data_IF_215446204255
#
_entry.id   IF_215446204255
#
_cell.length_a   1.000
_cell.length_b   1.000
_cell.length_c   1.000
_cell.angle_alpha   90.00
_cell.angle_beta   90.00
_cell.angle_gamma   90.00
#
_symmetry.space_group_name_H-M   'P 1'
#
loop_
_entity.id
_entity.type
_entity.pdbx_description
1 polymer ?
#
# COMPACT_ATOMS: atom_id res chain seq x y z
N UNK A 1 -14.06 5.86 -13.47
CA UNK A 1 -14.73 6.62 -12.00
C UNK A 1 -15.33 5.46 -11.24
N UNK A 2 -15.09 4.47 -11.01
CA UNK A 2 -15.19 3.82 -10.52
C UNK A 2 -15.99 4.25 -9.06
N UNK A 3 -17.07 4.23 -8.46
CA UNK A 3 -17.56 5.10 -7.14
C UNK A 3 -16.52 4.67 -5.90
N UNK A 4 -16.10 5.05 -5.25
CA UNK A 4 -15.18 4.70 -3.76
C UNK A 4 -16.02 3.77 -3.22
N UNK A 5 -16.83 3.40 -2.92
CA UNK A 5 -17.93 2.54 -2.54
C UNK A 5 -17.37 1.08 -2.98
N UNK A 6 -17.41 0.94 -4.26
CA UNK A 6 -16.85 -0.32 -4.77
C UNK A 6 -15.67 -0.23 -4.52
N UNK A 7 -14.74 0.15 -5.09
CA UNK A 7 -13.25 -0.07 -4.32
C UNK A 7 -12.93 -0.55 -2.91
N UNK A 8 -14.00 0.22 -2.26
CA UNK A 8 -13.78 -0.14 -0.15
C UNK A 8 -14.30 -1.37 -0.32
N UNK A 9 -15.56 -2.05 -1.05
CA UNK A 9 -16.15 -3.61 -0.75
C UNK A 9 -14.93 -4.41 -1.54
N UNK A 10 -14.41 -4.03 -2.39
CA UNK A 10 -13.60 -5.18 -2.75
C UNK A 10 -12.55 -5.25 -1.83
N UNK A 11 -11.65 -4.41 -1.34
CA UNK A 11 -10.75 -4.51 -0.12
C UNK A 11 -11.50 -5.34 1.22
N UNK A 12 -12.18 -5.42 1.44
CA UNK A 12 -13.55 -5.86 2.83
C UNK A 12 -13.42 -7.68 2.44
N UNK A 13 -13.40 -7.60 0.98
CA UNK A 13 -13.37 -9.11 0.81
C UNK A 13 -12.15 -10.39 0.66
N UNK A 14 -10.97 -9.28 0.88
CA UNK A 14 -9.56 -9.45 0.29
C UNK A 14 -9.01 -10.86 1.37
N UNK A 15 -9.46 -10.32 2.72
CA UNK A 15 -8.90 -11.68 3.62
C UNK A 15 -9.96 -13.06 3.77
N UNK A 16 -10.82 -12.98 3.41
CA UNK A 16 -11.92 -13.78 3.06
C UNK A 16 -11.26 -14.73 2.16
N UNK A 17 -10.97 -14.15 0.35
CA UNK A 17 -10.44 -14.80 -0.45
C UNK A 17 -9.45 -15.50 -0.20
N UNK A 18 -8.25 -14.96 0.50
CA UNK A 18 -7.04 -15.19 1.05
C UNK A 18 -7.20 -15.99 1.44
N UNK A 19 -8.39 -16.95 2.66
CA UNK A 19 -8.57 -17.67 3.68
C UNK A 19 -9.11 -18.79 2.47
N UNK A 20 -9.99 -18.76 1.64
CA UNK A 20 -10.35 -19.76 0.75
C UNK A 20 -9.13 -19.85 -0.31
N UNK A 21 -8.39 -19.48 -0.74
CA UNK A 21 -6.97 -19.70 -1.21
C UNK A 21 -5.31 -20.26 -0.57
N UNK A 22 -5.37 -20.38 0.48
CA UNK A 22 -5.00 -20.93 1.78
C UNK A 22 -5.57 -22.50 1.99
N UNK A 23 -6.63 -22.20 2.44
CA UNK A 23 -7.56 -23.75 2.25
C UNK A 23 -6.92 -24.40 1.28
N UNK A 24 -7.05 -24.32 0.15
CA UNK A 24 -7.09 -25.12 -1.49
C UNK A 24 -5.87 -25.07 -1.48
N UNK A 25 -4.60 -24.45 -0.87
CA UNK A 25 -3.02 -24.41 -1.50
C UNK A 25 -2.68 -25.88 -0.35
N UNK A 26 -3.59 -25.47 0.91
CA UNK A 26 -3.04 -26.82 2.21
C UNK A 26 -3.40 -28.02 1.89
N UNK A 27 -3.10 -28.96 2.03
CA UNK A 27 -2.95 -30.51 2.06
C UNK A 27 -3.78 -30.60 3.92
N UNK A 28 -4.81 -31.60 3.88
CA UNK A 28 -5.20 -32.25 4.91
C UNK A 28 -4.19 -32.34 6.48
N UNK A 29 -2.66 -32.36 6.46
CA UNK A 29 -1.87 -31.98 7.50
C UNK A 29 -0.91 -30.75 7.21
N UNK A 30 -1.17 -30.10 6.44
CA UNK A 30 -0.98 -29.11 6.83
C UNK A 30 0.31 -28.37 6.08
N UNK A 31 0.58 -29.46 5.27
CA UNK A 31 1.84 -29.46 3.95
C UNK A 31 1.47 -28.47 2.99
N UNK A 32 1.84 -27.79 2.23
CA UNK A 32 1.94 -27.18 1.40
C UNK A 32 2.27 -27.97 0.20
N UNK A 33 1.52 -27.72 -1.17
CA UNK A 33 1.35 -28.64 -1.98
C UNK A 33 2.25 -28.70 -3.20
N UNK A 34 2.76 -26.90 -2.99
CA UNK A 34 3.88 -25.89 -4.17
C UNK A 34 4.76 -25.51 -3.09
N UNK A 35 6.03 -25.23 -3.74
CA UNK A 35 7.28 -24.77 -3.28
C UNK A 35 7.17 -22.96 -3.55
N UNK A 36 5.54 -22.60 -2.68
CA UNK A 36 6.06 -21.15 -2.71
C UNK A 36 6.29 -20.60 -1.23
N UNK A 37 7.33 -19.34 -1.74
CA UNK A 37 8.14 -18.59 -0.55
C UNK A 37 6.50 -18.01 -0.41
N UNK A 38 6.35 -18.58 1.34
CA UNK A 38 4.72 -18.21 1.25
C UNK A 38 4.46 -17.04 2.43
N UNK A 39 4.42 -15.97 2.24
CA UNK A 39 4.38 -14.74 3.44
C UNK A 39 2.74 -14.73 3.39
N UNK A 40 1.96 -14.11 4.25
CA UNK A 40 0.89 -13.66 4.58
C UNK A 40 0.49 -12.27 2.87
N UNK A 41 1.54 -11.36 3.11
CA UNK A 41 1.37 -10.85 1.45
C UNK A 41 1.39 -11.66 0.20
N UNK A 42 2.08 -12.64 -0.11
CA UNK A 42 2.48 -13.36 -1.15
C UNK A 42 0.91 -13.91 -1.67
N UNK A 43 0.16 -14.64 -0.69
CA UNK A 43 -0.76 -14.91 -0.11
C UNK A 43 -2.45 -13.95 -0.87
N UNK A 44 -1.80 -12.56 -0.33
CA UNK A 44 -2.95 -11.51 -0.67
C UNK A 44 -2.57 -11.30 -1.67
N UNK A 45 -1.64 -11.28 -2.11
CA UNK A 45 -1.17 -10.34 -3.98
C UNK A 45 -1.97 -11.99 -4.87
N UNK A 46 -2.11 -13.13 -4.63
CA UNK A 46 -2.37 -14.05 -5.51
C UNK A 46 -3.93 -13.91 -5.33
N UNK A 47 -4.50 -13.36 -3.98
CA UNK A 47 -6.08 -13.33 -4.32
C UNK A 47 -6.35 -11.92 -4.42
N UNK A 48 -5.75 -10.79 -4.97
CA UNK A 48 -6.52 -9.89 -6.01
C UNK A 48 -5.50 -9.85 -7.40
N UNK A 49 -5.94 -9.04 -8.26
CA UNK A 49 -4.86 -8.62 -9.50
C UNK A 49 -4.19 -7.23 -9.23
N UNK A 50 -4.76 -6.47 -8.41
CA UNK A 50 -4.44 -5.24 -7.42
C UNK A 50 -4.04 -5.30 -6.50
N UNK A 51 -2.20 -5.10 -6.93
CA UNK A 51 -0.79 -4.92 -5.38
C UNK A 51 -1.92 -3.94 -4.54
N UNK A 52 -2.17 -2.53 -5.16
CA UNK A 52 -2.70 -1.58 -3.64
C UNK A 52 -3.52 -2.04 -2.98
N UNK A 53 -4.38 -3.07 -3.30
CA UNK A 53 -5.52 -3.94 -2.54
C UNK A 53 -4.79 -5.32 -1.57
N UNK A 54 -3.92 -5.40 -1.56
CA UNK A 54 -2.81 -6.39 -0.99
C UNK A 54 -2.35 -5.51 0.08
N UNK A 55 -1.52 -4.93 -0.57
CA UNK A 55 -0.60 -3.73 0.55
C UNK A 55 -1.70 -2.85 1.39
N UNK A 56 -2.55 -2.24 1.36
CA UNK A 56 -3.70 -1.87 2.19
C UNK A 56 -3.79 -2.90 3.05
N UNK A 57 -4.55 -4.13 3.03
CA UNK A 57 -4.68 -5.05 3.59
C UNK A 57 -4.24 -5.79 4.49
N UNK A 58 -2.56 -6.23 3.93
CA UNK A 58 -1.23 -6.48 4.69
C UNK A 58 -0.85 -5.57 5.82
N UNK A 59 -0.87 -4.28 5.72
CA UNK A 59 -0.85 -3.32 6.98
C UNK A 59 -1.75 -3.04 7.89
N UNK A 60 -3.36 -3.14 7.51
CA UNK A 60 -4.46 -3.85 8.15
C UNK A 60 -3.89 -5.02 9.37
N UNK A 61 -3.60 -5.87 8.80
CA UNK A 61 -3.32 -7.37 9.24
C UNK A 61 -2.14 -7.39 10.01
N UNK A 62 -1.18 -6.59 9.40
CA UNK A 62 0.32 -7.20 10.11
C UNK A 62 0.20 -6.69 11.54
N UNK A 63 -0.64 -6.24 12.35
CA UNK A 63 -0.50 -5.88 13.99
C UNK A 63 -0.97 -7.00 14.63
N UNK A 64 -2.07 -8.18 14.07
CA UNK A 64 -2.48 -9.33 14.29
C UNK A 64 -2.05 -10.31 13.77
N UNK A 65 -0.97 -10.57 13.43
CA UNK A 65 0.00 -11.76 13.22
C UNK A 65 1.02 -12.72 14.26
N UNK A 66 0.81 -13.61 14.22
CA UNK A 66 1.43 -14.59 15.34
C UNK A 66 2.94 -14.55 14.87
N UNK A 67 3.53 -13.51 15.04
CA UNK A 67 5.11 -13.29 15.02
C UNK A 67 5.65 -13.10 13.66
N UNK A 68 6.41 -13.23 12.90
CA UNK A 68 6.88 -13.04 11.20
C UNK A 68 5.69 -13.01 10.54
N UNK A 69 5.84 -12.31 9.05
CA UNK A 69 4.65 -12.59 8.22
C UNK A 69 4.76 -14.17 7.29
N UNK A 70 5.17 -14.82 7.77
CA UNK A 70 5.87 -16.14 7.04
C UNK A 70 4.47 -17.09 7.41
N UNK A 71 3.80 -17.94 6.31
CA UNK A 71 2.94 -19.26 6.57
C UNK A 71 4.12 -20.20 6.85
N UNK A 72 4.16 -20.61 8.12
CA UNK A 72 5.01 -21.95 8.67
C UNK A 72 3.56 -23.26 8.82
N UNK A 73 4.13 -24.50 8.95
CA UNK A 73 2.75 -25.13 9.22
C UNK A 73 2.62 -24.88 10.58
N UNK A 74 3.56 -24.50 11.31
CA UNK A 74 2.65 -24.35 12.81
C UNK A 74 2.12 -22.74 13.03
N UNK A 75 2.02 -22.20 12.31
CA UNK A 75 1.28 -20.63 11.90
C UNK A 75 0.04 -20.30 10.85
N UNK A 76 0.07 -21.18 10.28
CA UNK A 76 -1.14 -21.52 9.01
C UNK A 76 -1.95 -21.27 9.58
N UNK A 77 -2.86 -22.58 10.93
CA UNK A 77 -3.87 -22.04 11.32
C UNK A 77 -4.22 -21.15 12.18
N UNK A 78 -3.23 -20.38 12.97
CA UNK A 78 -3.53 -19.25 13.38
C UNK A 78 -3.71 -18.05 12.70
N UNK A 79 -3.23 -18.07 11.31
CA UNK A 79 -3.10 -17.02 10.20
C UNK A 79 -4.44 -17.36 9.83
N UNK A 80 -4.79 -18.41 9.35
CA UNK A 80 -6.18 -19.24 8.51
C UNK A 80 -6.86 -18.33 9.31
N UNK A 81 -7.59 -18.76 10.78
CA UNK A 81 -8.31 -18.07 11.70
C UNK A 81 -8.30 -16.82 12.12
N UNK A 82 -7.05 -15.91 11.76
CA UNK A 82 -7.15 -14.44 11.99
C UNK A 82 -7.64 -13.69 10.47
N UNK A 83 -7.67 -14.84 9.37
CA UNK A 83 -8.21 -14.04 7.92
C UNK A 83 -9.84 -14.71 7.96
N UNK A 84 -9.81 -15.01 8.30
CA UNK A 84 -11.52 -15.72 8.67
C UNK A 84 -12.50 -14.63 9.46
N UNK A 85 -12.03 -14.08 10.46
CA UNK A 85 -11.93 -13.32 11.34
C UNK A 85 -12.06 -11.94 11.43
N UNK A 86 -11.19 -11.27 10.33
CA UNK A 86 -10.67 -10.30 10.47
C UNK A 86 -11.56 -9.00 9.59
N UNK A 87 -12.56 -8.73 9.71
CA UNK A 87 -13.53 -7.33 9.30
C UNK A 87 -12.44 -5.94 9.22
N UNK A 88 -11.73 -5.84 7.69
CA UNK A 88 -11.82 -4.58 7.20
C UNK A 88 -12.75 -3.36 8.21
N UNK A 89 -12.63 -2.04 8.91
CA UNK A 89 -12.84 -1.61 9.22
C UNK A 89 -12.98 0.02 9.31
N UNK A 90 -13.54 1.10 9.28
CA UNK A 90 -13.13 2.47 9.37
C UNK A 90 -12.15 2.84 10.89
N UNK A 91 -12.74 1.93 11.77
CA UNK A 91 -11.97 1.88 13.24
C UNK A 91 -10.73 1.13 12.85
N UNK A 92 -10.29 0.40 12.02
CA UNK A 92 -8.83 -0.38 11.60
C UNK A 92 -8.27 0.45 10.77
N UNK A 93 -9.12 0.81 9.48
CA UNK A 93 -8.40 1.79 8.87
C UNK A 93 -7.64 3.25 9.60
N UNK A 94 -8.75 3.77 10.41
CA UNK A 94 -8.20 5.14 10.94
C UNK A 94 -7.00 4.43 11.93
N UNK A 95 -7.07 3.17 12.77
CA UNK A 95 -5.72 2.77 13.62
C UNK A 95 -4.32 3.04 12.67
N UNK A 96 -4.28 1.84 11.57
CA UNK A 96 -3.56 1.73 10.72
C UNK A 96 -2.78 3.40 10.39
N UNK A 97 -3.72 3.78 9.83
CA UNK A 97 -3.01 5.06 8.70
C UNK A 97 -3.73 6.50 9.32
N UNK A 98 -4.11 6.37 10.52
CA UNK A 98 -4.65 7.92 10.79
C UNK A 98 -6.08 8.67 10.52
N UNK A 99 -6.33 9.44 10.61
CA UNK A 99 -7.85 10.64 10.46
C UNK A 99 -8.14 10.30 9.00
N UNK A 100 -6.40 10.73 8.25
CA UNK A 100 -6.86 10.43 6.37
C UNK A 100 -6.51 9.18 5.65
N UNK A 101 -7.05 8.16 6.41
CA UNK A 101 -7.02 6.84 5.32
C UNK A 101 -7.31 6.79 4.60
N UNK A 102 -8.93 7.35 4.42
CA UNK A 102 -9.32 7.35 3.00
C UNK A 102 -8.58 7.84 2.03
N UNK A 103 -7.77 8.55 2.26
CA UNK A 103 -6.92 9.62 1.24
C UNK A 103 -5.75 8.81 0.81
N UNK A 104 -4.93 8.27 1.64
CA UNK A 104 -3.80 7.08 1.92
C UNK A 104 -4.75 5.93 1.10
N UNK A 105 -5.80 5.39 1.28
CA UNK A 105 -6.14 4.08 0.75
C UNK A 105 -6.20 4.05 -0.39
N UNK A 106 -7.15 5.22 -1.00
CA UNK A 106 -7.62 5.94 -2.51
C UNK A 106 -5.97 5.75 -3.03
N UNK A 107 -4.94 6.60 -2.12
CA UNK A 107 -3.80 6.54 -3.31
C UNK A 107 -2.80 5.47 -3.69
N UNK A 108 -2.73 4.48 -2.62
CA UNK A 108 -2.75 2.64 -3.07
C UNK A 108 -2.86 2.61 -4.23
N UNK A 109 -4.45 2.50 -4.19
CA UNK A 109 -5.24 1.74 -4.92
C UNK A 109 -4.96 2.35 -7.06
N UNK A 110 -5.19 3.42 -6.94
CA UNK A 110 -4.88 4.50 -7.70
C UNK A 110 -3.14 4.11 -8.73
N UNK A 111 -2.81 3.72 -7.64
CA UNK A 111 -1.06 4.07 -7.52
C UNK A 111 -1.05 1.87 -8.33
N UNK A 112 -1.93 1.09 -7.87
CA UNK A 112 -1.93 -0.28 -8.87
C UNK A 112 -3.09 -0.27 -9.95
N UNK A 113 -3.69 0.63 -9.98
CA UNK A 113 -4.69 0.72 -11.07
C UNK A 113 -3.15 1.32 -12.15
N UNK A 114 -2.56 2.72 -12.14
CA UNK A 114 -1.86 2.95 -12.92
C UNK A 114 -0.84 1.90 -13.46
N UNK A 115 0.04 0.94 -12.48
CA UNK A 115 0.68 0.64 -12.95
C UNK A 115 0.12 -0.89 -13.61
N UNK A 116 -1.00 -1.27 -13.52
CA UNK A 116 -1.24 -2.29 -14.43
C UNK A 116 -1.75 -1.98 -15.57
N UNK A 117 -2.01 -0.79 -15.80
CA UNK A 117 -2.67 -0.34 -16.87
C UNK A 117 -1.42 -0.15 -17.95
N UNK A 118 -0.42 0.83 -17.50
CA UNK A 118 0.81 1.45 -18.04
C UNK A 118 1.98 0.58 -18.60
N UNK A 119 2.30 -0.63 -17.69
CA UNK A 119 3.56 -1.12 -17.71
C UNK A 119 4.80 -0.53 -17.60
N UNK A 120 4.78 0.79 -18.20
CA UNK A 120 6.38 1.71 -17.95
C UNK A 120 5.70 3.04 -17.67
N UNK A 121 5.43 3.67 -16.87
CA UNK A 121 4.75 4.66 -16.08
C UNK A 121 6.20 5.48 -15.88
N UNK A 122 6.79 6.76 -16.82
CA UNK A 122 7.98 6.86 -17.00
C UNK A 122 7.39 8.40 -16.23
N UNK A 123 7.37 8.20 -14.98
CA UNK A 123 7.37 9.61 -14.30
C UNK A 123 8.00 10.81 -14.68
N UNK A 124 7.62 11.56 -14.97
CA UNK A 124 8.96 12.98 -15.01
C UNK A 124 8.86 13.84 -13.83
N UNK A 125 9.15 13.24 -12.58
CA UNK A 125 9.11 13.13 -11.45
C UNK A 125 10.91 14.55 -10.89
N UNK A 126 9.74 16.05 -11.59
CA UNK A 126 11.42 17.29 -11.44
C UNK A 126 12.41 17.49 -10.27
N UNK A 127 13.31 17.51 -11.02
CA UNK A 127 14.68 17.63 -10.57
C UNK A 127 15.07 17.95 -8.68
N UNK A 128 13.95 18.11 -7.94
CA UNK A 128 14.05 19.23 -6.48
C UNK A 128 14.11 18.33 -5.62
N UNK A 129 15.37 16.99 -5.48
CA UNK A 129 15.23 16.27 -4.13
C UNK A 129 15.92 16.82 -3.49
N UNK A 130 16.50 17.73 -3.04
CA UNK A 130 16.52 18.63 -1.77
C UNK A 130 14.90 19.10 -1.25
N UNK A 131 14.30 19.63 -2.23
CA UNK A 131 13.58 20.13 -1.50
C UNK A 131 11.96 19.31 -1.16
N UNK A 132 12.53 18.25 -1.81
CA UNK A 132 11.16 16.95 -1.65
C UNK A 132 12.03 16.70 -0.28
N UNK A 133 13.10 16.40 0.06
CA UNK A 133 13.42 15.64 1.55
C UNK A 133 13.41 16.26 2.40
N UNK A 134 13.51 17.92 2.11
CA UNK A 134 12.93 19.03 3.51
C UNK A 134 11.16 18.93 3.60
N UNK A 135 11.03 18.76 3.06
CA UNK A 135 9.47 18.54 3.05
C UNK A 135 8.75 17.29 3.44
N UNK A 136 9.32 16.67 3.13
CA UNK A 136 9.35 14.89 3.91
C UNK A 136 10.26 14.93 5.23
N UNK A 137 10.85 15.29 5.28
CA UNK A 137 12.05 15.81 7.49
C UNK A 137 10.69 16.47 8.15
N UNK A 138 10.34 17.39 7.46
CA UNK A 138 8.81 18.04 7.82
C UNK A 138 7.90 17.62 8.42
N UNK A 139 7.55 16.65 7.49
CA UNK A 139 5.83 15.73 7.18
C UNK A 139 6.57 14.85 7.99
N UNK A 140 7.81 14.03 8.31
CA UNK A 140 7.82 12.92 9.63
C UNK A 140 8.00 13.53 11.27
N UNK A 141 8.59 15.17 11.16
CA UNK A 141 8.51 15.46 12.23
C UNK A 141 7.12 15.89 12.93
N UNK A 142 6.46 16.01 12.18
CA UNK A 142 4.73 16.41 12.42
C UNK A 142 4.22 15.05 12.93
N UNK A 143 4.71 14.21 11.88
CA UNK A 143 3.90 13.05 12.55
C UNK A 143 4.60 12.09 13.73
N UNK A 144 6.14 12.54 14.03
CA UNK A 144 6.38 12.25 15.54
C UNK A 144 6.02 13.13 16.24
N UNK A 145 5.71 14.63 16.03
CA UNK A 145 5.29 15.31 17.49
C UNK A 145 3.72 14.85 17.88
N UNK A 146 2.56 14.38 16.71
CA UNK A 146 1.90 14.09 17.00
C UNK A 146 1.69 12.64 17.38
N UNK A 147 2.48 11.65 18.14
CA UNK A 147 2.64 10.19 17.95
C UNK A 147 2.04 9.46 16.74
N UNK A 148 2.44 9.86 15.46
CA UNK A 148 1.76 9.03 14.49
C UNK A 148 2.50 8.22 13.40
N UNK A 149 3.67 8.19 13.61
CA UNK A 149 4.57 7.87 13.42
C UNK A 149 4.47 6.44 11.96
N UNK A 150 4.11 5.54 13.42
CA UNK A 150 3.85 4.34 12.45
C UNK A 150 3.16 4.36 11.33
N UNK A 151 1.57 5.00 12.04
CA UNK A 151 0.91 5.34 10.46
C UNK A 151 0.93 5.95 9.34
N UNK A 152 2.03 7.01 9.56
CA UNK A 152 2.86 7.22 8.81
C UNK A 152 4.25 6.35 7.76
N UNK A 153 4.52 5.73 8.62
CA UNK A 153 5.38 4.47 7.41
C UNK A 153 4.23 3.10 7.37
N UNK A 154 3.26 2.82 8.32
CA UNK A 154 2.08 1.77 7.74
C UNK A 154 1.90 3.03 6.15
N UNK A 155 1.26 4.12 5.92
CA UNK A 155 0.90 4.56 4.69
C UNK A 155 1.88 4.62 3.56
N UNK A 156 2.99 5.00 4.10
CA UNK A 156 3.87 4.57 2.23
C UNK A 156 3.92 3.29 1.99
N UNK A 157 4.00 2.15 3.16
CA UNK A 157 3.82 0.85 2.88
C UNK A 157 2.41 0.11 2.29
N UNK A 158 1.54 0.86 2.56
CA UNK A 158 0.31 0.33 1.87
C UNK A 158 0.60 1.08 0.42
N UNK A 159 1.27 2.29 0.00
CA UNK A 159 1.24 2.60 -1.06
C UNK A 159 2.31 1.92 -2.48
N UNK A 160 3.16 1.27 -1.59
CA UNK A 160 4.73 0.62 -2.04
C UNK A 160 5.15 -0.46 -1.04
N UNK A 161 5.11 -1.42 -1.07
CA UNK A 161 5.65 -2.52 -0.15
C UNK A 161 7.27 -2.47 -0.62
N UNK A 162 8.35 -1.80 -0.18
CA UNK A 162 9.94 -2.23 -0.63
C UNK A 162 9.48 -3.81 -1.35
N UNK A 163 9.40 -4.82 0.02
CA UNK A 163 9.55 -6.16 -0.22
C UNK A 163 9.36 -6.95 -1.73
N UNK A 164 8.23 -5.87 -2.24
CA UNK A 164 7.59 -6.51 -3.37
C UNK A 164 7.15 -5.63 -4.40
N UNK A 165 7.58 -4.06 -4.62
CA UNK A 165 7.64 -3.82 -5.39
C UNK A 165 8.25 -4.27 -6.78
N UNK A 166 9.20 -4.83 -6.97
CA UNK A 166 9.86 -5.30 -8.45
C UNK A 166 9.51 -6.48 -8.61
N UNK A 167 9.32 -7.67 -7.55
CA UNK A 167 8.79 -9.28 -7.86
C UNK A 167 8.53 -9.71 -9.09
N UNK A 168 7.55 -8.55 -9.48
CA UNK A 168 6.38 -9.07 -10.73
C UNK A 168 6.68 -8.14 -11.92
N UNK A 169 7.53 -7.55 -11.80
CA UNK A 169 8.31 -7.04 -13.36
C UNK A 169 8.59 -8.28 -14.35
N UNK A 170 7.84 -8.64 -15.34
CA UNK A 170 8.65 -10.00 -16.39
C UNK A 170 9.73 -9.19 -16.94
N UNK A 171 10.15 -8.12 -17.45
CA UNK A 171 11.33 -7.24 -17.89
C UNK A 171 11.97 -5.97 -16.98
N UNK A 172 13.53 -5.82 -17.20
CA UNK A 172 13.65 -4.61 -16.35
C UNK A 172 13.26 -3.67 -17.44
N UNK A 173 12.89 -3.14 -18.35
CA UNK A 173 12.75 -2.06 -18.39
C UNK A 173 10.61 -1.74 -17.59
N UNK A 174 10.27 -3.17 -17.52
CA UNK A 174 9.32 -2.50 -16.55
C UNK A 174 9.01 -2.09 -15.02
N UNK A 175 10.67 -2.42 -14.71
CA UNK A 175 10.86 -2.05 -13.62
C UNK A 175 10.37 -0.32 -13.16
N UNK A 176 10.05 -0.40 -11.94
CA UNK A 176 9.68 0.77 -11.43
C UNK A 176 11.07 1.28 -10.97
N UNK A 177 11.71 2.92 -11.24
CA UNK A 177 12.37 3.04 -10.61
C UNK A 177 12.55 3.76 -9.06
N UNK A 178 13.71 3.78 -8.73
CA UNK A 178 13.93 4.24 -7.64
C UNK A 178 13.01 5.43 -7.08
N UNK A 179 13.28 6.27 -8.03
CA UNK A 179 12.52 7.74 -7.74
C UNK A 179 10.95 7.52 -8.13
N UNK A 180 10.51 6.78 -8.72
CA UNK A 180 9.10 6.47 -9.12
C UNK A 180 8.62 6.34 -7.93
N UNK A 181 9.15 5.06 -6.68
CA UNK A 181 8.61 4.62 -5.59
C UNK A 181 8.87 5.90 -4.22
N UNK A 182 9.77 6.61 -5.11
CA UNK A 182 9.85 7.50 -3.21
C UNK A 182 8.81 8.65 -3.87
N UNK A 183 8.29 9.00 -4.89
CA UNK A 183 7.59 9.78 -5.30
C UNK A 183 5.74 8.70 -4.61
N UNK A 184 5.66 7.68 -5.08
CA UNK A 184 4.67 7.17 -3.99
C UNK A 184 4.63 6.80 -3.07
N UNK A 185 5.47 7.12 -2.59
CA UNK A 185 5.49 6.90 -1.01
C UNK A 185 5.73 8.44 -0.44
N UNK A 186 6.26 9.45 -1.09
CA UNK A 186 5.86 10.63 -1.03
C UNK A 186 4.65 11.16 -0.30
N UNK A 187 4.25 11.07 -1.41
CA UNK A 187 2.53 11.40 -1.65
C UNK A 187 2.14 10.92 -0.46
N UNK A 188 1.76 9.35 0.09
CA UNK A 188 1.46 9.11 0.69
C UNK A 188 1.68 9.17 2.51
N UNK A 189 3.05 9.69 2.35
CA UNK A 189 3.50 10.28 3.72
C UNK A 189 2.69 11.44 3.42
N UNK A 190 2.75 12.42 2.91
CA UNK A 190 2.46 13.44 2.83
C UNK A 190 0.37 13.13 3.31
N UNK A 191 -0.16 12.67 2.47
CA UNK A 191 -1.82 12.42 2.68
C UNK A 191 -1.89 12.16 4.16
N UNK A 192 -1.37 11.17 4.43
CA UNK A 192 -1.17 10.66 5.86
C UNK A 192 -1.66 11.52 7.06
N UNK A 193 -0.47 12.71 6.84
CA UNK A 193 -0.34 14.13 8.02
C UNK A 193 -1.34 14.90 7.13
N UNK A 194 -1.80 14.89 6.06
CA UNK A 194 -2.56 16.03 5.22
C UNK A 194 -3.74 17.08 6.48
N UNK A 195 -4.30 16.43 7.22
CA UNK A 195 -4.89 17.25 8.71
C UNK A 195 -4.54 18.09 9.21
N UNK A 196 -3.02 17.90 9.39
CA UNK A 196 -1.76 18.95 9.78
C UNK A 196 -1.21 19.56 9.25
N UNK A 197 -1.82 19.75 8.13
CA UNK A 197 -1.71 21.10 7.06
C UNK A 197 -2.22 22.39 7.51
N UNK A 198 -0.60 23.37 7.81
CA UNK A 198 -1.11 24.60 8.40
C UNK A 198 -0.65 24.41 10.14
N UNK A 199 0.46 23.62 10.59
CA UNK A 199 0.93 23.51 11.46
C UNK A 199 2.33 23.97 11.09
N UNK A 200 3.33 23.11 11.87
CA UNK A 200 4.71 23.41 11.24
C UNK A 200 4.85 22.44 10.06
N UNK A 201 3.78 22.02 9.47
CA UNK A 201 3.78 21.31 8.09
C UNK A 201 3.02 22.36 6.87
N UNK A 202 3.83 22.98 6.28
CA UNK A 202 2.91 24.30 5.60
C UNK A 202 1.96 23.15 3.76
N UNK A 203 1.47 24.21 3.34
CA UNK A 203 0.52 23.61 2.35
C UNK A 203 1.74 23.56 1.15
N UNK A 204 2.61 24.10 1.25
CA UNK A 204 3.84 24.38 0.16
C UNK A 204 4.53 22.85 0.66
N UNK A 205 4.48 22.59 1.82
CA UNK A 205 5.50 21.11 2.07
C UNK A 205 4.73 19.91 1.04
N UNK A 206 3.67 20.08 1.37
CA UNK A 206 2.42 19.28 1.24
C UNK A 206 2.04 18.98 -0.33
N UNK A 207 2.60 20.60 -1.04
CA UNK A 207 2.13 20.26 -2.32
C UNK A 207 3.43 20.02 -2.91
N UNK A 208 4.46 20.25 -2.39
CA UNK A 208 5.64 19.41 -2.77
C UNK A 208 6.21 18.25 -2.95
N UNK A 209 5.45 17.01 -1.76
CA UNK A 209 5.41 15.79 -1.76
C UNK A 209 4.01 15.29 -2.98
N UNK A 210 3.16 15.74 -2.98
CA UNK A 210 2.39 15.54 -4.18
C UNK A 210 2.04 15.68 -5.43
N UNK A 211 2.31 16.95 -5.80
CA UNK A 211 2.38 17.64 -6.62
C UNK A 211 2.82 16.66 -7.98
N UNK A 212 4.41 15.84 -7.51
CA UNK A 212 4.69 14.97 -8.69
C UNK A 212 3.90 13.58 -8.95
N UNK A 213 3.26 12.70 -8.07
CA UNK A 213 2.23 12.55 -8.56
C UNK A 213 0.63 12.60 -9.06
N UNK A 214 0.23 13.85 -8.66
CA UNK A 214 -0.92 14.36 -9.64
C UNK A 214 -0.10 14.41 -10.94
N UNK A 215 1.22 15.32 -10.99
CA UNK A 215 1.21 15.78 -12.53
C UNK A 215 1.61 14.36 -13.34
N UNK A 216 2.04 13.28 -12.70
CA UNK A 216 2.23 11.81 -13.46
C UNK A 216 0.77 11.44 -13.39
N UNK A 217 0.09 10.70 -13.15
CA UNK A 217 -1.41 10.83 -13.11
C UNK A 217 -2.04 11.24 -14.25
N UNK A 218 -1.99 12.93 -14.57
CA UNK A 218 -3.21 13.57 -15.16
C UNK A 218 -2.20 13.51 -16.55
N UNK A 219 -0.81 13.35 -16.46
CA UNK A 219 -0.43 13.32 -18.13
C UNK A 219 -0.84 11.94 -18.77
N UNK A 220 -1.05 10.70 -17.92
CA UNK A 220 -1.38 9.17 -18.10
C UNK A 220 -2.99 9.62 -18.81
N UNK A 221 -3.74 10.06 -18.22
CA UNK A 221 -5.11 10.27 -18.83
C UNK A 221 -5.33 10.85 -20.00
N UNK A 222 -4.50 11.65 -20.40
CA UNK A 222 -4.37 12.51 -21.48
C UNK A 222 -4.05 11.25 -22.56
N UNK A 223 -3.42 10.22 -22.37
CA UNK A 223 -2.75 9.53 -23.35
C UNK A 223 -3.72 8.27 -23.63
N UNK A 224 -4.73 8.26 -23.20
CA UNK A 224 -5.42 7.22 -23.36
C UNK A 224 -6.77 7.82 -24.32
N UNK A 225 -6.79 7.70 -25.57
CA UNK A 225 -7.95 8.06 -26.42
C UNK A 225 -9.43 7.11 -26.26
#
# INVERSE_FOLDING_TARGET
MIADAEMIDRLWSLPGNAARFLRQSTSPRGVFITDVHTGVLDLLLRSTPRRGEAFVVFQLLSPHLPGSYDLRPDTVADVLDLLDRFEISDVECHRAFGPNWRAVVIHALEVSEQMDDTGSATFDLGADSHRRLGAWAHAREVAAASGRLDQWYRSQAAAWEPRFGNLAAPRPEDLITPEAVATIRDAAAALSVGDLVGSSFTPAHFETLIAPWRHATRHQLRLVP
#
